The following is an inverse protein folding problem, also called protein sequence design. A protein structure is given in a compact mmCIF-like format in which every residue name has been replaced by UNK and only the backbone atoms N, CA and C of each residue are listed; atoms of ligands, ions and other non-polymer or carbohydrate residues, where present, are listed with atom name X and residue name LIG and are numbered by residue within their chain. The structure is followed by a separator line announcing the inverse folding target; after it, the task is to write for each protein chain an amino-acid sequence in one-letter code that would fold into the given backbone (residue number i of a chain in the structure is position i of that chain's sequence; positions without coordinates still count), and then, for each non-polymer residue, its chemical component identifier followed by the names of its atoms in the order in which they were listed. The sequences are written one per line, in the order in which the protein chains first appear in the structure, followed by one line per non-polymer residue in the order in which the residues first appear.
data_IF_144629958531
#
_entry.id   IF_144629958531
#
_cell.length_a   1.000
_cell.length_b   1.000
_cell.length_c   1.000
_cell.angle_alpha   90.00
_cell.angle_beta   90.00
_cell.angle_gamma   90.00
#
_symmetry.space_group_name_H-M   'P 1'
#
loop_
_entity.id
_entity.type
_entity.pdbx_description
1 polymer ?
#
# COMPACT_ATOMS: atom_id res chain seq x y z
N UNK A 1 -11.00 12.15 2.18
CA UNK A 1 -10.87 11.22 0.59
C UNK A 1 -9.63 10.05 1.50
N UNK A 2 -10.20 9.18 1.06
CA UNK A 2 -9.19 7.84 1.56
C UNK A 2 -7.88 7.84 0.05
N UNK A 3 -7.12 7.39 0.63
CA UNK A 3 -6.14 7.56 -0.58
C UNK A 3 -6.40 6.58 -1.85
N UNK A 4 -7.26 6.12 -1.85
CA UNK A 4 -6.99 5.45 -3.55
C UNK A 4 -7.58 6.38 -4.47
N UNK A 5 -6.07 6.30 -5.46
CA UNK A 5 -5.84 7.05 -6.23
C UNK A 5 -6.37 5.94 -8.06
N UNK A 6 -7.18 7.32 -8.45
CA UNK A 6 -7.62 7.06 -9.78
C UNK A 6 -6.15 6.65 -10.88
N UNK A 7 -6.26 5.57 -11.79
CA UNK A 7 -4.95 5.18 -12.81
C UNK A 7 -4.65 7.39 -12.86
N UNK A 8 -4.81 7.71 -13.55
CA UNK A 8 -5.17 9.12 -13.37
C UNK A 8 -3.75 9.76 -12.30
N UNK A 9 -4.55 9.59 -11.60
CA UNK A 9 -3.78 10.32 -10.04
C UNK A 9 -2.50 9.53 -10.21
N UNK A 10 -2.49 8.42 -9.93
CA UNK A 10 -0.87 7.83 -9.51
C UNK A 10 0.24 8.19 -10.54
N UNK A 11 -0.05 8.32 -12.16
CA UNK A 11 0.34 8.87 -13.46
C UNK A 11 1.20 10.18 -13.00
N UNK A 12 0.18 10.67 -12.23
CA UNK A 12 0.42 12.45 -12.23
C UNK A 12 1.42 12.12 -11.19
N UNK A 13 1.25 11.02 -10.02
CA UNK A 13 2.45 11.47 -8.97
C UNK A 13 3.86 10.82 -9.40
N UNK A 14 3.60 9.90 -10.48
CA UNK A 14 5.01 9.02 -10.78
C UNK A 14 5.68 10.39 -11.48
N UNK A 15 5.13 10.95 -12.50
CA UNK A 15 5.36 12.20 -13.27
C UNK A 15 6.52 13.00 -12.54
N UNK A 16 6.04 13.26 -11.31
CA UNK A 16 6.27 14.09 -10.17
C UNK A 16 7.51 13.58 -9.16
N UNK A 17 7.71 12.36 -8.76
CA UNK A 17 8.51 11.65 -8.37
C UNK A 17 9.67 10.74 -9.22
N UNK A 18 11.24 10.51 -8.48
CA UNK A 18 12.15 9.69 -8.87
C UNK A 18 12.22 8.35 -7.81
N UNK A 19 11.41 8.44 -7.17
CA UNK A 19 11.70 6.89 -6.17
C UNK A 19 10.20 6.46 -5.89
N UNK A 20 9.94 5.02 -6.25
CA UNK A 20 9.04 5.08 -5.33
C UNK A 20 9.29 3.40 -4.04
N UNK A 21 8.23 3.44 -3.07
CA UNK A 21 8.93 2.51 -1.93
C UNK A 21 7.08 1.76 -2.02
N UNK A 22 7.53 0.64 -2.78
CA UNK A 22 6.14 -0.51 -3.11
C UNK A 22 5.98 -1.70 -2.33
N UNK A 23 5.14 -1.28 -1.24
CA UNK A 23 4.54 -1.99 0.00
C UNK A 23 3.86 -3.19 -0.52
N UNK A 24 4.93 -4.42 -1.35
CA UNK A 24 4.14 -5.54 -2.06
C UNK A 24 4.24 -6.61 -1.08
N UNK A 25 3.18 -6.68 0.20
CA UNK A 25 3.17 -7.10 1.29
C UNK A 25 2.09 -8.38 1.31
N UNK A 26 1.89 -9.96 1.63
CA UNK A 26 1.20 -10.58 1.61
C UNK A 26 -0.64 -10.46 2.31
N UNK A 27 -1.20 -10.81 1.21
CA UNK A 27 -2.72 -10.34 1.93
C UNK A 27 -3.28 -10.68 3.27
N UNK A 28 -3.02 -11.63 4.05
CA UNK A 28 -2.66 -12.36 5.51
C UNK A 28 -2.09 -11.16 5.90
N UNK A 29 -1.16 -10.70 5.74
CA UNK A 29 -0.37 -9.62 6.26
C UNK A 29 -1.29 -8.28 6.51
N UNK A 30 -1.68 -8.00 5.07
CA UNK A 30 -2.72 -6.87 5.50
C UNK A 30 -3.28 -6.49 6.31
N UNK A 31 -4.54 -8.03 5.91
CA UNK A 31 -5.91 -8.10 6.36
C UNK A 31 -5.38 -8.08 8.26
N UNK A 32 -4.21 -9.28 8.80
CA UNK A 32 -4.12 -8.91 10.01
C UNK A 32 -3.43 -7.61 10.57
N UNK A 33 -3.03 -6.84 9.61
CA UNK A 33 -2.65 -5.37 9.72
C UNK A 33 -4.33 -4.28 9.83
N UNK A 34 -4.94 -4.58 9.60
CA UNK A 34 -6.57 -4.31 9.49
C UNK A 34 -6.85 -4.45 11.11
N UNK A 35 -7.05 -5.74 11.05
CA UNK A 35 -7.34 -6.34 12.69
C UNK A 35 -7.11 -5.56 13.71
N UNK A 36 -5.40 -5.78 13.92
CA UNK A 36 -4.68 -5.59 15.18
C UNK A 36 -4.78 -3.56 15.24
N UNK A 37 -5.69 -2.90 14.34
CA UNK A 37 -5.98 -1.20 14.49
C UNK A 37 -7.44 -1.21 15.48
N UNK A 38 -8.65 -2.37 15.50
CA UNK A 38 -9.29 -2.19 15.89
C UNK A 38 -9.86 -2.07 17.15
N UNK A 39 -10.21 -0.95 17.57
CA UNK A 39 -10.75 -0.33 18.80
C UNK A 39 -9.69 0.60 19.27
N UNK A 40 -8.92 1.07 18.43
CA UNK A 40 -7.25 1.71 18.37
C UNK A 40 -8.09 3.15 17.83
N UNK A 41 -7.66 4.41 18.95
CA UNK A 41 -7.87 5.23 18.44
C UNK A 41 -7.09 5.58 17.56
N UNK A 42 -7.28 6.09 16.07
CA UNK A 42 -6.28 7.04 15.41
C UNK A 42 -6.21 8.94 15.67
N UNK A 43 -4.93 9.44 15.56
CA UNK A 43 -5.28 10.91 15.59
C UNK A 43 -5.46 11.44 13.67
N UNK A 44 -5.22 10.46 13.10
CA UNK A 44 -5.76 10.87 11.71
C UNK A 44 -7.14 10.43 11.68
N UNK A 45 -7.99 9.59 12.13
CA UNK A 45 -9.23 9.21 12.04
C UNK A 45 -9.86 9.80 12.89
N UNK A 46 -10.94 10.26 12.61
CA UNK A 46 -12.39 10.86 13.93
C UNK A 46 -13.02 10.08 14.82
N UNK A 47 -13.24 8.72 13.52
CA UNK A 47 -13.96 7.50 14.10
C UNK A 47 -12.69 6.32 14.89
N UNK A 48 -13.21 5.51 15.43
CA UNK A 48 -12.91 4.32 15.90
C UNK A 48 -13.42 3.25 15.01
N UNK A 49 -12.37 2.04 14.45
CA UNK A 49 -13.17 0.98 13.68
C UNK A 49 -13.15 0.35 14.73
N UNK A 50 -14.54 -0.23 15.05
CA UNK A 50 -15.03 -1.32 15.83
C UNK A 50 -15.53 -2.51 15.33
N UNK A 51 -15.65 -3.20 14.04
CA UNK A 51 -16.45 -3.77 13.52
C UNK A 51 -15.19 -4.64 12.03
N UNK A 52 -15.43 -5.76 11.95
CA UNK A 52 -14.66 -5.66 10.21
C UNK A 52 -16.09 -5.45 9.37
N UNK A 53 -15.37 -4.88 8.21
CA UNK A 53 -15.95 -4.35 6.92
C UNK A 53 -15.76 -5.49 6.44
N UNK A 54 -16.65 -6.29 6.06
CA UNK A 54 -16.67 -7.26 4.91
C UNK A 54 -15.72 -6.83 3.70
N UNK A 55 -16.73 -5.49 2.90
CA UNK A 55 -16.54 -5.09 1.77
C UNK A 55 -14.94 -4.68 1.79
N UNK A 56 -14.68 -4.02 2.50
CA UNK A 56 -13.14 -3.44 2.76
C UNK A 56 -11.82 -4.76 2.83
N UNK A 57 -12.57 -5.90 3.67
CA UNK A 57 -11.26 -6.63 3.35
C UNK A 57 -11.55 -7.29 2.13
N UNK A 58 -12.61 -7.84 1.84
CA UNK A 58 -12.42 -8.16 0.08
C UNK A 58 -11.99 -7.73 -0.50
N UNK A 59 -11.91 -6.25 -0.46
CA UNK A 59 -11.30 -5.13 -1.66
C UNK A 59 -9.66 -5.51 -1.34
N UNK A 60 -9.04 -5.59 -0.16
CA UNK A 60 -7.68 -5.71 0.38
C UNK A 60 -7.40 -7.83 -0.35
N UNK A 61 -8.41 -8.61 -0.29
CA UNK A 61 -7.95 -9.73 -1.39
C UNK A 61 -7.89 -9.65 -2.78
N UNK A 62 -8.66 -9.28 -3.36
CA UNK A 62 -9.01 -8.88 -4.49
C UNK A 62 -7.87 -7.65 -5.15
N UNK A 63 -6.70 -7.15 -4.17
CA UNK A 63 -6.00 -6.30 -4.59
C UNK A 63 -4.84 -6.75 -5.65
N UNK A 64 -4.61 -7.84 -5.18
CA UNK A 64 -3.36 -8.33 -5.76
C UNK A 64 -3.50 -8.84 -7.17
N UNK A 65 -5.35 -9.45 -7.52
CA UNK A 65 -5.60 -9.74 -9.10
C UNK A 65 -5.90 -8.91 -9.78
N UNK A 66 -6.53 -7.80 -9.04
CA UNK A 66 -7.34 -6.55 -9.95
C UNK A 66 -6.03 -5.22 -10.13
N UNK A 67 -5.61 -4.96 -9.03
CA UNK A 67 -5.13 -3.75 -9.10
C UNK A 67 -3.30 -3.96 -9.00
N UNK A 68 -3.10 -4.71 -8.42
CA UNK A 68 -1.25 -4.93 -8.48
C UNK A 68 -1.07 -5.24 -9.90
N UNK A 69 -1.58 -5.73 -10.89
CA UNK A 69 -1.19 -6.39 -12.04
C UNK A 69 -0.58 -4.72 -12.85
N UNK A 70 -1.63 -4.00 -13.04
CA UNK A 70 -1.76 -2.80 -13.18
C UNK A 70 -0.52 -1.58 -12.41
N UNK A 71 -0.75 -1.91 -11.72
CA UNK A 71 0.78 -0.90 -11.11
C UNK A 71 2.11 -1.68 -11.30
N UNK A 72 2.41 -2.64 -11.28
CA UNK A 72 3.58 -3.24 -11.61
C UNK A 72 3.73 -3.34 -13.47
N UNK A 73 2.90 -3.13 -13.92
CA UNK A 73 2.87 -2.63 -15.16
C UNK A 73 3.34 -1.46 -15.62
N UNK A 74 2.70 -0.08 -15.02
CA UNK A 74 2.67 1.08 -15.19
C UNK A 74 4.42 1.58 -14.30
N UNK A 75 5.05 0.91 -13.82
CA UNK A 75 5.82 1.19 -12.60
C UNK A 75 7.18 0.72 -13.79
N UNK A 76 7.25 -0.54 -14.72
CA UNK A 76 7.99 -1.02 -15.80
C UNK A 76 7.72 -0.42 -16.86
N UNK A 77 7.02 0.04 -17.43
CA UNK A 77 7.24 1.47 -17.74
C UNK A 77 8.15 3.05 -17.86
N UNK A 78 8.35 2.61 -16.70
CA UNK A 78 9.12 3.99 -16.05
C UNK A 78 10.28 3.79 -15.72
N UNK A 79 11.00 3.58 -16.33
CA UNK A 79 12.52 3.01 -15.89
C UNK A 79 13.17 4.30 -15.06
N UNK A 80 12.81 5.12 -15.16
CA UNK A 80 13.48 6.73 -15.11
C UNK A 80 13.49 6.21 -13.15
N UNK A 81 12.13 5.75 -12.74
CA UNK A 81 11.71 5.87 -11.76
C UNK A 81 12.53 4.74 -10.94
N UNK A 82 13.28 4.92 -9.80
CA UNK A 82 13.71 4.35 -8.43
C UNK A 82 12.67 3.39 -7.95
N UNK A 83 12.39 1.78 -7.84
CA UNK A 83 11.33 1.45 -7.36
C UNK A 83 12.14 -0.01 -6.51
N UNK A 84 11.78 0.76 -4.81
CA UNK A 84 11.94 -0.18 -3.73
C UNK A 84 10.67 -1.03 -3.27
N UNK A 85 10.78 -2.34 -3.66
CA UNK A 85 9.57 -3.62 -3.44
C UNK A 85 10.16 -4.50 -2.17
N UNK A 86 9.04 -3.97 -1.06
CA UNK A 86 9.52 -4.93 0.06
C UNK A 86 8.00 -6.18 0.12
N UNK A 87 8.43 -7.06 0.17
CA UNK A 87 7.46 -8.38 0.36
C UNK A 87 6.68 -8.52 1.40
N UNK A 88 7.61 -8.02 2.75
CA UNK A 88 7.61 -8.10 4.01
C UNK A 88 7.75 -7.04 4.89
N UNK A 89 7.52 -7.03 5.98
CA UNK A 89 7.81 -5.30 6.94
C UNK A 89 9.04 -5.55 7.38
N UNK A 90 10.12 -7.14 7.26
CA UNK A 90 11.11 -6.99 7.67
C UNK A 90 12.27 -6.47 6.77
N UNK A 91 11.79 -6.87 5.10
CA UNK A 91 12.55 -6.15 4.33
C UNK A 91 12.49 -4.86 4.32
N UNK A 92 11.54 -3.75 4.89
CA UNK A 92 11.42 -2.24 4.98
C UNK A 92 11.96 -2.08 6.00
N UNK A 93 12.23 -2.54 7.04
CA UNK A 93 12.53 -1.69 8.11
C UNK A 93 14.36 -2.35 7.99
N UNK A 94 14.62 -3.38 7.25
CA UNK A 94 15.99 -3.72 6.91
C UNK A 94 16.53 -2.60 5.91
N UNK A 95 15.57 -2.31 5.33
CA UNK A 95 16.07 -0.80 4.44
C UNK A 95 15.85 0.35 5.18
N UNK A 96 15.29 0.58 6.00
CA UNK A 96 15.12 2.04 7.43
C UNK A 96 16.61 1.75 7.96
N UNK A 97 16.89 0.84 8.57
CA UNK A 97 17.71 0.71 9.15
C UNK A 97 19.41 0.68 8.26
N UNK A 98 19.38 0.99 7.17
CA UNK A 98 20.40 0.68 6.27
C UNK A 98 20.83 2.27 6.02
N UNK A 99 19.59 3.65 5.99
CA UNK A 99 19.51 4.57 6.19
C UNK A 99 20.09 5.44 7.51
N UNK A 100 20.04 4.79 8.25
CA UNK A 100 20.73 5.02 9.62
C UNK A 100 22.53 5.13 9.86
#
# INVERSE_FOLDING_TARGET
MDGNYSDSLFNERLNACDTVFFLDYSVDTCLSGVRQRWGKKRPDMPWIEEQEDKEFMNYIRLFPKIQKPNIVRILKDRPNITVYRFKNRQEALDFLDKLG
#
